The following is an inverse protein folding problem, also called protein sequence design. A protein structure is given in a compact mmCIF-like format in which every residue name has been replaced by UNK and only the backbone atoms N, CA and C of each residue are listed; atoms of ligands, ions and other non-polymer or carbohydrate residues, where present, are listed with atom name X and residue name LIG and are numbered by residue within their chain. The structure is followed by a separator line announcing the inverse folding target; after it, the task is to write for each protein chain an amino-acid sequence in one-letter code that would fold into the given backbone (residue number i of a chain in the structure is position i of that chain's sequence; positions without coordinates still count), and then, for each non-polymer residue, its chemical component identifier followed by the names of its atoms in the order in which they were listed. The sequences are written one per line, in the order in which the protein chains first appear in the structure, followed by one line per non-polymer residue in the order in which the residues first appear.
data_IF_221214761667
#
_entry.id   IF_221214761667
#
_cell.length_a   1.000
_cell.length_b   1.000
_cell.length_c   1.000
_cell.angle_alpha   90.00
_cell.angle_beta   90.00
_cell.angle_gamma   90.00
#
_symmetry.space_group_name_H-M   'P 1'
#
loop_
_entity.id
_entity.type
_entity.pdbx_description
1 polymer ?
#
# COMPACT_ATOMS: atom_id res chain seq x y z
N UNK A 1 16.14 1.48 33.30
CA UNK A 1 14.75 1.82 32.92
C UNK A 1 14.11 0.63 32.54
N UNK A 2 12.93 0.63 32.82
CA UNK A 2 12.16 -0.19 33.65
C UNK A 2 11.15 -1.02 32.23
N UNK A 3 11.88 -2.09 31.62
CA UNK A 3 10.48 -3.21 30.97
C UNK A 3 9.40 -3.40 31.97
N UNK A 4 8.12 -2.56 32.21
CA UNK A 4 7.35 -3.13 32.78
C UNK A 4 6.00 -3.03 31.88
N UNK A 5 5.89 -2.98 30.73
CA UNK A 5 5.04 -2.74 29.72
C UNK A 5 5.45 -2.34 28.39
N UNK A 6 6.25 -3.57 27.97
CA UNK A 6 6.32 -3.39 26.33
C UNK A 6 5.18 -4.63 25.33
N UNK A 7 3.97 -4.92 26.20
CA UNK A 7 3.49 -5.87 26.05
C UNK A 7 3.96 -7.28 25.79
N UNK A 8 3.00 -8.19 24.31
CA UNK A 8 3.61 -9.19 23.33
C UNK A 8 3.79 -8.29 22.22
N UNK A 9 5.41 -9.29 21.96
CA UNK A 9 5.79 -8.48 21.41
C UNK A 9 5.08 -9.33 19.60
N UNK A 10 4.58 -8.07 19.10
CA UNK A 10 4.03 -8.76 18.14
C UNK A 10 5.47 -9.29 17.04
N UNK A 11 4.73 -10.54 16.47
CA UNK A 11 6.18 -11.33 15.60
C UNK A 11 6.14 -10.28 14.71
N UNK A 12 7.50 -9.76 14.32
CA UNK A 12 8.55 -9.05 13.68
C UNK A 12 8.26 -9.34 12.50
N UNK A 13 7.16 -9.79 11.61
CA UNK A 13 7.01 -9.98 10.54
C UNK A 13 7.00 -8.89 9.80
N UNK A 14 7.62 -8.36 8.76
CA UNK A 14 6.90 -7.09 7.83
C UNK A 14 5.56 -7.39 7.34
N UNK A 15 5.04 -6.03 7.72
CA UNK A 15 3.70 -6.03 7.32
C UNK A 15 2.95 -6.74 6.26
N UNK A 16 2.16 -7.30 5.97
CA UNK A 16 1.95 -8.00 4.32
C UNK A 16 1.74 -6.58 3.11
N UNK A 17 1.21 -6.01 3.47
CA UNK A 17 1.62 -4.49 2.64
C UNK A 17 3.02 -4.50 1.84
N UNK A 18 4.02 -4.03 2.87
CA UNK A 18 5.59 -3.76 2.50
C UNK A 18 5.79 -5.45 1.38
N UNK A 19 5.46 -6.39 2.05
CA UNK A 19 6.34 -7.72 1.73
C UNK A 19 5.66 -8.35 -0.05
N UNK A 20 4.34 -7.66 0.03
CA UNK A 20 3.19 -7.39 -1.35
C UNK A 20 4.50 -6.79 -2.59
N UNK A 21 4.59 -5.42 -1.60
CA UNK A 21 5.33 -4.38 -2.91
C UNK A 21 6.54 -4.63 -3.40
N UNK A 22 7.44 -5.18 -2.35
CA UNK A 22 8.60 -5.76 -2.34
C UNK A 22 8.91 -7.14 -3.32
N UNK A 23 7.98 -7.56 -2.63
CA UNK A 23 7.89 -9.24 -4.24
C UNK A 23 7.38 -8.64 -5.57
N UNK A 24 6.05 -8.03 -5.52
CA UNK A 24 5.88 -7.17 -7.11
C UNK A 24 7.05 -6.54 -7.52
N UNK A 25 8.04 -5.36 -7.13
CA UNK A 25 8.88 -4.72 -7.41
C UNK A 25 9.82 -6.09 -8.31
N UNK A 26 10.12 -6.92 -7.46
CA UNK A 26 10.98 -7.68 -7.69
C UNK A 26 10.62 -8.77 -8.83
N UNK A 27 9.20 -8.93 -8.87
CA UNK A 27 9.07 -10.27 -9.97
C UNK A 27 9.02 -9.25 -11.19
N UNK A 28 8.13 -8.25 -11.12
CA UNK A 28 7.96 -7.12 -12.48
C UNK A 28 8.46 -6.10 -12.74
N UNK A 29 9.77 -5.89 -12.50
CA UNK A 29 10.79 -4.72 -12.38
C UNK A 29 10.31 -3.98 -12.66
N UNK A 30 10.98 -2.71 -13.73
CA UNK A 30 10.79 -1.31 -13.72
C UNK A 30 9.77 -0.89 -14.51
N UNK A 31 8.60 -2.10 -15.35
CA UNK A 31 7.90 -1.46 -15.85
C UNK A 31 6.64 -1.40 -14.53
N UNK A 32 6.42 -2.22 -13.57
CA UNK A 32 5.61 -2.06 -12.74
C UNK A 32 6.08 -0.55 -11.86
N UNK A 33 7.18 -0.42 -12.03
CA UNK A 33 7.91 0.74 -10.75
C UNK A 33 6.79 2.23 -10.41
N UNK A 34 6.26 2.97 -11.45
CA UNK A 34 5.56 3.56 -11.20
C UNK A 34 4.00 3.30 -10.56
N UNK A 35 3.49 2.78 -10.84
CA UNK A 35 1.90 1.97 -10.51
C UNK A 35 2.48 1.48 -9.07
N UNK A 36 3.22 0.94 -8.98
CA UNK A 36 3.58 -0.02 -7.49
C UNK A 36 3.92 1.26 -6.21
N UNK A 37 4.43 2.16 -6.86
CA UNK A 37 4.79 4.01 -5.94
C UNK A 37 3.51 4.11 -5.91
N UNK A 38 2.38 4.57 -6.75
CA UNK A 38 1.49 4.88 -6.37
C UNK A 38 0.12 4.16 -5.67
N UNK A 39 -0.06 2.90 -5.60
CA UNK A 39 -0.82 1.81 -4.97
C UNK A 39 -0.20 2.08 -3.27
N UNK A 40 1.21 2.35 -2.94
CA UNK A 40 1.67 2.51 -1.93
C UNK A 40 1.39 3.78 -1.31
N UNK A 41 1.60 4.88 -1.94
CA UNK A 41 1.08 5.79 -1.77
C UNK A 41 -0.38 5.91 -0.87
N UNK A 42 -1.14 5.46 -2.10
CA UNK A 42 -2.60 4.95 -1.89
C UNK A 42 -3.14 4.68 -0.20
N UNK A 43 -2.26 3.32 -0.38
CA UNK A 43 -2.15 2.58 1.05
C UNK A 43 -1.92 3.26 2.08
N UNK A 44 -0.71 4.37 2.22
CA UNK A 44 -0.41 4.89 2.99
C UNK A 44 -2.13 6.13 3.63
N UNK A 45 -2.05 6.74 2.37
CA UNK A 45 -3.81 7.33 2.47
C UNK A 45 -4.58 7.08 3.20
N UNK A 46 -4.79 5.50 3.05
CA UNK A 46 -5.97 4.56 3.51
C UNK A 46 -5.99 4.34 5.47
N UNK A 47 -4.59 4.20 5.55
CA UNK A 47 -3.88 4.20 6.39
C UNK A 47 -4.49 5.71 7.13
N UNK A 48 -4.36 7.02 7.02
CA UNK A 48 -4.78 7.74 7.38
C UNK A 48 -6.32 7.81 7.81
N UNK A 49 -7.16 7.79 6.60
CA UNK A 49 -8.51 7.63 6.34
C UNK A 49 -9.41 6.58 7.87
N UNK A 50 -8.43 5.66 7.67
CA UNK A 50 -9.45 4.59 8.51
C UNK A 50 -8.90 4.89 9.88
N UNK A 51 -7.94 6.02 10.46
CA UNK A 51 -7.69 5.49 11.94
C UNK A 51 -7.45 7.25 12.29
N UNK A 52 -7.69 7.95 11.12
CA UNK A 52 -7.53 9.64 11.92
C UNK A 52 -8.56 10.46 11.30
N UNK A 53 -8.98 10.56 10.28
CA UNK A 53 -10.22 11.33 9.57
C UNK A 53 -10.72 10.79 8.59
N UNK A 54 -11.91 11.14 8.61
CA UNK A 54 -13.15 10.93 7.58
C UNK A 54 -13.24 12.24 6.48
N UNK A 55 -13.57 11.81 5.24
CA UNK A 55 -13.58 12.86 4.28
C UNK A 55 -12.47 13.40 3.51
N UNK A 56 -11.37 12.18 3.85
CA UNK A 56 -9.60 12.81 3.56
C UNK A 56 -9.45 12.22 1.50
N UNK A 57 -10.58 11.51 1.20
CA UNK A 57 -10.48 10.97 0.01
C UNK A 57 -11.70 11.72 -0.91
N UNK A 58 -11.50 12.30 -2.15
CA UNK A 58 -12.61 12.73 -3.13
C UNK A 58 -13.10 11.56 -4.26
N UNK A 59 -14.39 11.91 -5.23
CA UNK A 59 -14.58 10.68 -5.67
C UNK A 59 -13.44 11.10 -6.98
N UNK A 60 -12.68 12.20 -7.23
CA UNK A 60 -11.56 12.23 -8.01
C UNK A 60 -10.60 11.43 -7.88
N UNK A 61 -10.09 11.22 -6.99
CA UNK A 61 -9.01 10.40 -6.22
C UNK A 61 -9.30 9.02 -6.62
N UNK A 62 -10.63 8.80 -6.14
CA UNK A 62 -11.30 7.22 -6.56
C UNK A 62 -11.04 6.95 -7.60
N UNK A 63 -11.48 7.94 -8.46
CA UNK A 63 -11.75 7.34 -10.06
C UNK A 63 -9.85 7.12 -10.57
N UNK A 64 -8.92 7.85 -10.14
CA UNK A 64 -8.07 8.46 -10.57
C UNK A 64 -6.79 6.08 -10.50
N UNK A 65 -7.51 6.06 -8.58
CA UNK A 65 -7.14 4.89 -8.31
C UNK A 65 -7.97 3.76 -9.14
N UNK A 66 -8.79 3.46 -9.60
CA UNK A 66 -9.21 2.52 -10.29
C UNK A 66 -9.35 2.64 -11.72
N UNK A 67 -8.54 3.91 -12.74
CA UNK A 67 -8.24 3.89 -13.52
C UNK A 67 -6.60 3.16 -13.41
N UNK A 68 -6.17 3.30 -12.77
CA UNK A 68 -4.93 2.89 -12.25
C UNK A 68 -4.32 1.28 -11.96
N UNK A 69 -5.35 1.21 -11.55
CA UNK A 69 -5.81 -0.21 -11.13
C UNK A 69 -5.77 -1.15 -12.76
N UNK A 70 -6.46 -0.52 -13.33
CA UNK A 70 -7.33 -1.62 -14.90
C UNK A 70 -5.76 -1.62 -15.64
N UNK A 71 -5.46 -0.08 -15.92
CA UNK A 71 -4.28 -0.37 -16.45
C UNK A 71 -2.39 -1.02 -15.91
N UNK A 72 -2.61 -1.20 -14.74
CA UNK A 72 -1.55 -2.38 -13.82
C UNK A 72 -2.00 -3.57 -14.32
N UNK A 73 -3.49 -3.85 -14.16
CA UNK A 73 -3.90 -5.36 -14.38
C UNK A 73 -3.54 -5.68 -16.01
N UNK A 74 -3.93 -4.74 -17.09
CA UNK A 74 -3.66 -4.91 -18.20
C UNK A 74 -1.48 -5.14 -18.25
N UNK A 75 -1.08 -4.44 -18.05
CA UNK A 75 0.16 -4.71 -17.59
C UNK A 75 0.93 -5.99 -17.11
N UNK A 76 0.53 -6.60 -16.21
CA UNK A 76 0.21 -7.92 -15.48
C UNK A 76 0.13 -9.11 -16.42
N UNK A 77 -1.11 -9.08 -16.84
CA UNK A 77 -1.66 -10.28 -17.48
C UNK A 77 -1.55 -10.39 -19.14
N UNK A 78 -0.59 -9.20 -19.68
CA UNK A 78 -0.35 -9.14 -20.80
C UNK A 78 1.05 -9.25 -21.24
#
# INVERSE_FOLDING_TARGET
MSKACTGYPLASTPGHHRLTFEAARLALGASAAGPLDFFEACRRKRNVIDYDRASVATHTEAGEIFAEANDFFELVEH
#
